data_IF_057932113702
#
_entry.id   IF_057932113702
#
_cell.length_a   1.000
_cell.length_b   1.000
_cell.length_c   1.000
_cell.angle_alpha   90.00
_cell.angle_beta   90.00
_cell.angle_gamma   90.00
#
_symmetry.space_group_name_H-M   'P 1'
#
loop_
_entity.id
_entity.type
_entity.pdbx_description
1 polymer ?
#
# COMPACT_ATOMS: atom_id res chain seq x y z
N UNK A 1 5.28 -19.84 24.03
CA UNK A 1 3.87 -19.20 23.21
C UNK A 1 4.84 -18.03 22.44
N UNK A 2 5.24 -17.75 21.39
CA UNK A 2 5.81 -16.69 20.93
C UNK A 2 4.36 -15.83 20.25
N UNK A 3 4.16 -14.70 20.50
CA UNK A 3 2.77 -14.11 19.72
C UNK A 3 3.28 -13.85 18.33
N UNK A 4 2.24 -14.28 17.70
CA UNK A 4 2.99 -13.53 16.30
C UNK A 4 3.51 -12.31 15.58
N UNK A 5 4.22 -11.43 15.02
CA UNK A 5 4.31 -10.76 15.31
C UNK A 5 3.58 -9.55 14.12
N UNK A 6 2.13 -10.15 13.72
CA UNK A 6 0.97 -9.48 13.26
C UNK A 6 0.40 -8.52 14.34
N UNK A 7 0.39 -9.25 15.67
CA UNK A 7 -0.55 -8.16 16.18
C UNK A 7 -0.43 -7.21 16.70
N UNK A 8 1.08 -6.87 16.49
CA UNK A 8 1.32 -5.43 16.69
C UNK A 8 1.25 -4.26 15.62
N UNK A 9 0.51 -4.69 14.72
CA UNK A 9 0.27 -3.61 13.80
C UNK A 9 -1.03 -3.11 13.64
N UNK A 10 -1.74 -3.65 14.64
CA UNK A 10 -3.37 -3.45 14.47
C UNK A 10 -3.16 -2.38 16.12
N UNK A 11 -2.70 -2.13 16.62
CA UNK A 11 -2.43 -0.91 17.66
C UNK A 11 -1.46 0.37 17.62
N UNK A 12 -0.69 -0.07 16.89
CA UNK A 12 0.57 1.36 16.10
C UNK A 12 -0.66 2.42 16.05
N UNK A 13 0.17 3.43 16.60
CA UNK A 13 -0.76 4.62 16.68
C UNK A 13 -0.56 5.32 15.25
N UNK A 14 -1.82 5.83 14.62
CA UNK A 14 -1.62 6.89 13.05
C UNK A 14 -1.15 8.41 12.79
N UNK A 15 0.57 7.43 13.14
CA UNK A 15 1.46 8.16 12.45
C UNK A 15 1.80 8.38 10.93
N UNK A 16 2.21 9.48 10.23
CA UNK A 16 2.60 9.47 8.94
C UNK A 16 3.41 8.61 8.66
N UNK A 17 4.63 8.02 9.00
CA UNK A 17 5.22 6.94 9.02
C UNK A 17 4.58 5.34 8.75
N UNK A 18 3.72 4.98 9.59
CA UNK A 18 2.45 3.95 10.28
C UNK A 18 1.52 4.22 8.82
N UNK A 19 0.80 5.14 8.25
CA UNK A 19 0.18 5.02 6.81
C UNK A 19 1.14 5.24 5.82
N UNK A 20 2.23 5.55 5.77
CA UNK A 20 3.29 5.43 4.22
C UNK A 20 3.33 3.97 4.73
N UNK A 21 3.87 2.86 5.53
CA UNK A 21 4.44 1.52 5.52
C UNK A 21 2.82 0.91 4.80
N UNK A 22 1.64 1.45 5.68
CA UNK A 22 0.50 0.60 5.28
C UNK A 22 0.20 0.78 3.66
N UNK A 23 0.40 1.94 3.34
CA UNK A 23 0.20 2.30 2.01
C UNK A 23 0.84 1.65 0.89
N UNK A 24 2.26 1.64 1.24
CA UNK A 24 3.53 0.98 0.93
C UNK A 24 3.19 -0.99 0.34
N UNK A 25 2.83 -1.50 1.36
CA UNK A 25 2.10 -3.04 1.79
C UNK A 25 0.96 -3.08 0.95
N UNK A 26 -0.51 -2.23 1.07
CA UNK A 26 -1.29 -2.29 -0.10
C UNK A 26 -1.02 -2.38 -1.15
N UNK A 27 -0.22 -1.40 -1.99
CA UNK A 27 -0.04 -1.05 -3.20
C UNK A 27 0.93 -2.14 -3.76
N UNK A 28 1.87 -2.86 -2.85
CA UNK A 28 3.22 -3.80 -3.02
C UNK A 28 2.59 -5.20 -3.17
N UNK A 29 1.01 -5.07 -2.68
CA UNK A 29 0.32 -6.65 -2.99
C UNK A 29 -0.77 -6.50 -4.23
N UNK A 30 -0.45 -5.78 -4.79
CA UNK A 30 -1.26 -5.35 -6.41
C UNK A 30 -0.47 -5.70 -7.62
N UNK A 31 -1.19 -6.98 -7.97
CA UNK A 31 -0.58 -8.08 -9.30
C UNK A 31 0.14 -7.14 -10.11
N UNK A 32 -0.02 -5.84 -10.51
CA UNK A 32 0.34 -5.23 -11.34
C UNK A 32 1.77 -4.34 -11.38
N UNK A 33 1.70 -4.03 -9.86
CA UNK A 33 3.21 -3.76 -9.38
C UNK A 33 4.00 -4.21 -9.00
N UNK A 34 5.24 -3.99 -9.21
CA UNK A 34 6.78 -4.74 -8.92
C UNK A 34 6.90 -4.06 -7.72
N UNK A 35 6.93 -4.25 -6.74
CA UNK A 35 7.41 -4.12 -5.36
C UNK A 35 8.97 -3.32 -5.48
N UNK A 36 9.13 -3.95 -5.74
CA UNK A 36 10.86 -3.65 -5.82
C UNK A 36 11.17 -1.69 -6.96
N UNK A 37 10.25 -1.82 -7.61
CA UNK A 37 9.71 -0.28 -7.82
C UNK A 37 9.25 0.50 -7.62
N UNK A 38 8.18 0.46 -6.56
CA UNK A 38 7.38 1.42 -5.46
C UNK A 38 8.12 1.79 -4.62
N UNK A 39 7.94 2.87 -4.54
CA UNK A 39 8.34 4.09 -3.61
C UNK A 39 7.42 5.19 -3.46
N UNK A 40 7.42 5.71 -2.17
CA UNK A 40 6.45 7.09 -1.84
C UNK A 40 6.38 8.15 -2.62
N UNK A 41 7.51 7.95 -3.54
CA UNK A 41 7.57 9.19 -4.59
C UNK A 41 7.69 8.69 -6.39
N UNK A 42 6.65 7.88 -6.28
CA UNK A 42 6.74 6.67 -7.79
C UNK A 42 5.46 7.59 -7.85
N UNK A 43 5.75 7.69 -9.68
CA UNK A 43 4.42 7.85 -10.38
C UNK A 43 3.97 7.00 -11.39
N UNK A 44 2.66 6.79 -11.05
CA UNK A 44 1.99 5.57 -11.01
C UNK A 44 1.46 5.08 -12.65
N UNK A 45 1.97 5.87 -13.44
CA UNK A 45 1.51 5.95 -15.14
C UNK A 45 3.42 5.84 -15.46
N UNK A 46 4.07 6.54 -15.29
CA UNK A 46 5.45 6.79 -16.16
C UNK A 46 6.52 5.47 -15.19
N UNK A 47 6.42 4.93 -14.18
CA UNK A 47 7.16 4.50 -13.31
C UNK A 47 6.79 3.26 -12.84
N UNK A 48 5.48 3.16 -12.69
CA UNK A 48 4.74 1.80 -12.72
C UNK A 48 3.70 1.18 -13.94
N UNK A 49 3.71 1.72 -14.95
CA UNK A 49 3.10 1.99 -15.97
C UNK A 49 1.91 1.55 -15.94
N UNK A 50 0.83 1.66 -14.73
CA UNK A 50 -0.29 1.61 -14.39
C UNK A 50 -1.35 2.63 -16.08
N UNK A 51 -2.12 2.29 -16.13
CA UNK A 51 -3.65 2.91 -16.79
C UNK A 51 -4.07 3.42 -15.99
N UNK A 52 -5.19 4.48 -16.76
CA UNK A 52 -6.51 4.90 -15.91
C UNK A 52 -7.60 4.10 -15.04
N UNK A 53 -7.70 2.91 -15.53
CA UNK A 53 -8.54 1.99 -14.97
C UNK A 53 -8.03 1.32 -13.55
N UNK A 54 -6.87 0.84 -13.99
CA UNK A 54 -5.89 0.64 -12.54
C UNK A 54 -5.57 1.39 -11.75
N UNK A 55 -5.13 2.32 -11.84
CA UNK A 55 -5.72 3.53 -10.32
C UNK A 55 -7.16 3.90 -9.89
N UNK A 56 -8.35 3.72 -10.69
CA UNK A 56 -9.14 3.56 -10.26
C UNK A 56 -9.75 2.33 -9.47
N UNK A 57 -9.02 1.22 -9.68
CA UNK A 57 -9.28 0.00 -8.98
C UNK A 57 -8.40 -0.19 -7.67
N UNK A 58 -7.02 0.81 -7.46
CA UNK A 58 -6.29 1.28 -6.65
C UNK A 58 -7.08 1.87 -5.29
N UNK A 59 -7.92 3.11 -6.07
CA UNK A 59 -8.17 3.81 -4.72
C UNK A 59 -9.80 3.40 -4.48
N UNK A 60 -10.01 2.50 -4.79
CA UNK A 60 -11.43 1.53 -4.36
C UNK A 60 -11.02 0.65 -3.39
N UNK A 61 -9.24 -0.35 -3.77
CA UNK A 61 -9.02 -1.06 -2.60
C UNK A 61 -8.78 -0.36 -1.38
N UNK A 62 -8.25 0.92 -1.78
CA UNK A 62 -7.68 2.00 -0.92
C UNK A 62 -8.81 2.27 0.23
N UNK A 63 -9.87 2.71 -0.39
CA UNK A 63 -11.09 3.41 -0.01
C UNK A 63 -11.57 2.42 1.21
N UNK A 64 -11.58 0.89 0.72
CA UNK A 64 -11.67 -0.64 1.43
C UNK A 64 -10.89 -0.67 2.95
N UNK A 65 -9.77 -0.03 2.52
CA UNK A 65 -8.73 -0.97 3.90
C UNK A 65 -8.65 -0.10 4.74
N UNK A 66 -9.27 1.85 4.37
CA UNK A 66 -8.72 2.61 5.25
C UNK A 66 -10.46 3.61 5.56
N UNK A 67 -11.01 3.41 4.93
CA UNK A 67 -12.36 3.78 4.94
C UNK A 67 -13.19 3.38 6.62
#
# INVERSE_FOLDING_TARGET
>A
MTAEPYSELTTAPLTKKTLEDRIILVLSLYDKIDPKKLTMDSDFSKDLGLDSLDHVEMIMAMEEEFG
#
